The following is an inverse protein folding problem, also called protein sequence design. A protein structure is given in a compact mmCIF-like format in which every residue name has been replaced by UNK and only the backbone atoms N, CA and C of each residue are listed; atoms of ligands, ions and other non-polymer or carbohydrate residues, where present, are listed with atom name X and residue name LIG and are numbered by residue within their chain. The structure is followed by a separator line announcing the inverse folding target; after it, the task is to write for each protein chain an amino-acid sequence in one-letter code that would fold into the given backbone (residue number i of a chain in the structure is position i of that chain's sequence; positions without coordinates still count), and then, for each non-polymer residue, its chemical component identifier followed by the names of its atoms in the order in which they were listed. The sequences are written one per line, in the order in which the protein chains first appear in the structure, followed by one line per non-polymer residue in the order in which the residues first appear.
data_IF_787745569410
#
_entry.id   IF_787745569410
#
_cell.length_a   1.000
_cell.length_b   1.000
_cell.length_c   1.000
_cell.angle_alpha   90.00
_cell.angle_beta   90.00
_cell.angle_gamma   90.00
#
_symmetry.space_group_name_H-M   'P 1'
#
loop_
_entity.id
_entity.type
_entity.pdbx_description
1 polymer ?
#
# COMPACT_ATOMS: atom_id res chain seq x y z
N UNK A 1 13.40 -8.27 18.75
CA UNK A 1 13.74 -7.81 17.76
C UNK A 1 13.79 -8.31 16.59
N UNK A 2 13.22 -8.39 15.44
CA UNK A 2 13.63 -9.03 14.37
C UNK A 2 14.43 -8.88 13.61
N UNK A 3 16.19 -9.24 13.64
CA UNK A 3 16.99 -9.07 12.93
C UNK A 3 16.58 -9.27 11.62
N UNK A 4 16.06 -7.37 10.26
CA UNK A 4 16.00 -7.67 9.27
C UNK A 4 16.71 -8.55 8.25
N UNK A 5 16.58 -10.06 7.96
CA UNK A 5 17.42 -10.74 7.11
C UNK A 5 17.94 -9.96 5.86
N UNK A 6 18.80 -8.86 5.96
CA UNK A 6 19.22 -8.34 4.49
C UNK A 6 19.90 -9.81 3.45
N UNK A 7 18.67 -10.08 2.80
CA UNK A 7 18.89 -10.72 1.83
C UNK A 7 20.53 -10.40 0.65
N UNK A 8 21.12 -11.07 0.43
CA UNK A 8 22.14 -10.72 -0.58
C UNK A 8 21.56 -10.40 -2.07
N UNK A 9 21.99 -9.60 -2.43
CA UNK A 9 21.49 -8.58 -3.92
C UNK A 9 21.00 -10.09 -5.09
N UNK A 10 22.43 -11.35 -4.64
CA UNK A 10 21.80 -12.50 -5.82
C UNK A 10 20.74 -13.08 -5.24
N UNK A 11 20.13 -13.46 -4.36
CA UNK A 11 18.70 -13.67 -3.61
C UNK A 11 17.71 -13.36 -4.25
N UNK A 12 17.84 -11.79 -4.20
CA UNK A 12 16.78 -10.87 -4.80
C UNK A 12 16.41 -11.27 -5.98
N UNK A 13 17.59 -11.47 -6.74
CA UNK A 13 17.92 -11.40 -7.93
C UNK A 13 17.30 -13.19 -8.94
N UNK A 14 17.46 -13.62 -7.82
CA UNK A 14 17.13 -15.16 -7.71
C UNK A 14 15.53 -14.86 -7.97
N UNK A 15 15.14 -14.45 -6.80
CA UNK A 15 13.71 -14.14 -6.37
C UNK A 15 12.86 -13.25 -7.98
N UNK A 16 13.31 -12.23 -8.23
CA UNK A 16 13.19 -11.64 -9.25
C UNK A 16 12.84 -12.46 -10.80
N UNK A 17 13.61 -13.26 -10.75
CA UNK A 17 13.67 -13.77 -12.05
C UNK A 17 12.73 -15.11 -11.79
N UNK A 18 12.62 -15.69 -10.53
CA UNK A 18 11.35 -16.90 -10.12
C UNK A 18 10.49 -16.42 -10.24
N UNK A 19 9.71 -14.71 -10.25
CA UNK A 19 8.59 -14.27 -9.65
C UNK A 19 7.92 -13.73 -11.12
N UNK A 20 9.31 -13.07 -11.98
CA UNK A 20 8.67 -12.53 -13.05
C UNK A 20 9.48 -13.12 -14.18
N UNK A 21 10.09 -13.57 -14.58
CA UNK A 21 10.46 -14.29 -15.39
C UNK A 21 12.30 -13.61 -15.67
N UNK A 22 13.06 -14.11 -16.32
CA UNK A 22 14.52 -14.26 -16.75
C UNK A 22 14.50 -12.51 -17.52
N UNK A 23 13.20 -11.98 -18.32
CA UNK A 23 13.49 -11.10 -19.26
C UNK A 23 12.07 -10.19 -18.55
N UNK A 24 11.94 -9.02 -18.39
CA UNK A 24 11.19 -8.29 -18.13
C UNK A 24 10.89 -6.97 -19.12
N UNK A 25 9.95 -6.62 -20.44
CA UNK A 25 9.70 -5.86 -20.57
C UNK A 25 8.70 -5.17 -20.37
N UNK A 26 9.23 -3.63 -19.56
CA UNK A 26 9.04 -2.85 -19.01
C UNK A 26 8.22 -1.77 -19.97
N UNK A 27 8.42 -1.94 -21.49
CA UNK A 27 7.01 -1.48 -21.69
C UNK A 27 5.84 -1.58 -21.90
N UNK A 28 5.61 -3.07 -21.87
CA UNK A 28 4.22 -3.67 -21.62
C UNK A 28 4.07 -4.07 -19.79
N UNK A 29 4.84 -3.96 -19.43
CA UNK A 29 4.58 -4.37 -17.83
C UNK A 29 5.21 -3.35 -16.72
N UNK A 30 4.93 -1.77 -16.90
CA UNK A 30 5.85 -1.11 -16.44
C UNK A 30 5.72 -1.32 -14.71
N UNK A 31 4.46 -1.70 -14.49
CA UNK A 31 4.49 -2.10 -12.63
C UNK A 31 4.85 -2.97 -12.32
N UNK A 32 6.02 -3.81 -12.72
CA UNK A 32 6.66 -5.07 -12.04
C UNK A 32 7.76 -4.91 -11.68
N UNK A 33 8.68 -3.67 -12.02
CA UNK A 33 9.66 -2.17 -11.28
C UNK A 33 9.22 -1.33 -10.08
N UNK A 34 8.30 -1.21 -10.12
CA UNK A 34 7.70 -0.62 -9.15
C UNK A 34 7.35 -1.76 -8.12
N UNK A 35 7.35 -3.04 -8.00
CA UNK A 35 6.54 -3.75 -7.70
C UNK A 35 7.98 -3.74 -6.67
N UNK A 36 8.98 -4.86 -7.73
CA UNK A 36 10.65 -4.67 -7.07
C UNK A 36 10.87 -4.11 -6.22
N UNK A 37 11.23 -2.28 -6.38
CA UNK A 37 11.87 -1.85 -5.64
C UNK A 37 10.62 -1.89 -4.50
N UNK A 38 9.47 -1.66 -4.17
CA UNK A 38 8.69 -1.37 -3.45
C UNK A 38 9.29 -2.73 -2.45
N UNK A 39 9.39 -4.32 -2.66
CA UNK A 39 9.44 -5.18 -1.44
C UNK A 39 11.34 -5.18 -1.51
N UNK A 40 12.16 -4.88 -2.70
CA UNK A 40 13.22 -4.74 -2.26
C UNK A 40 14.40 -3.37 -1.99
N UNK A 41 13.69 -2.45 -2.48
CA UNK A 41 14.60 -0.88 -3.10
C UNK A 41 15.12 -1.22 -1.14
N UNK A 42 14.65 -0.94 -0.52
CA UNK A 42 15.42 -0.98 1.20
C UNK A 42 16.63 -1.50 1.75
N UNK A 43 16.32 -2.65 0.28
CA UNK A 43 17.34 -3.77 0.50
C UNK A 43 18.70 -2.95 -0.06
N UNK A 44 18.70 -2.75 -1.65
CA UNK A 44 19.20 -1.89 -2.79
C UNK A 44 19.79 -0.93 -2.53
N UNK A 45 19.06 0.18 -1.39
CA UNK A 45 19.48 1.29 -1.54
C UNK A 45 19.78 1.74 -0.33
N UNK A 46 20.33 0.69 0.76
CA UNK A 46 20.80 0.61 1.90
C UNK A 46 22.00 1.42 1.85
N UNK A 47 22.93 0.79 0.86
CA UNK A 47 24.55 1.52 0.72
C UNK A 47 24.50 2.42 -0.50
N UNK A 48 23.49 3.37 -0.85
CA UNK A 48 23.62 4.50 -1.28
C UNK A 48 23.35 5.68 -0.47
N UNK A 49 24.61 6.37 0.22
CA UNK A 49 24.47 7.46 1.44
C UNK A 49 23.39 8.43 1.36
N UNK A 50 22.82 8.98 0.29
CA UNK A 50 21.94 9.82 -0.13
C UNK A 50 20.17 9.30 -0.27
N UNK A 51 19.91 7.97 -0.01
CA UNK A 51 18.15 7.46 -0.45
C UNK A 51 17.59 7.55 0.72
N UNK A 52 17.62 8.05 1.93
CA UNK A 52 16.30 8.33 3.04
C UNK A 52 16.44 7.56 3.76
N UNK A 53 15.66 7.69 4.99
CA UNK A 53 15.91 7.60 6.14
C UNK A 53 15.14 6.30 6.38
N UNK A 54 15.93 5.28 7.74
CA UNK A 54 15.61 4.10 8.29
C UNK A 54 15.10 4.36 9.61
N UNK A 55 13.73 3.85 9.63
CA UNK A 55 13.23 3.68 10.76
C UNK A 55 13.18 2.17 11.57
N UNK A 56 14.15 2.58 12.60
CA UNK A 56 14.95 1.79 13.37
C UNK A 56 13.67 1.68 14.46
N UNK A 57 13.29 0.48 15.36
CA UNK A 57 12.21 0.34 16.32
C UNK A 57 10.91 -0.59 16.16
N UNK A 58 10.80 -1.71 17.40
CA UNK A 58 10.03 -2.58 17.62
C UNK A 58 9.60 -3.11 16.75
N UNK A 59 9.77 -4.55 16.73
CA UNK A 59 9.58 -5.48 18.38
C UNK A 59 8.25 -6.44 18.21
N UNK A 60 8.37 -7.62 17.64
CA UNK A 60 7.42 -8.82 17.73
C UNK A 60 7.17 -8.97 18.78
N UNK A 61 6.19 -9.88 19.03
CA UNK A 61 4.96 -9.94 18.89
C UNK A 61 3.47 -10.22 20.63
N UNK A 62 2.52 -9.62 20.74
CA UNK A 62 1.66 -10.59 19.93
C UNK A 62 0.15 -10.71 19.85
N UNK A 63 -0.36 -11.41 19.18
CA UNK A 63 -2.31 -11.76 19.45
C UNK A 63 -3.01 -10.24 18.95
N UNK A 64 -4.21 -10.92 19.11
CA UNK A 64 -4.54 -9.79 18.34
C UNK A 64 -5.91 -8.61 19.39
N UNK A 65 -4.94 -7.66 19.87
CA UNK A 65 -5.09 -6.68 20.69
C UNK A 65 -5.81 -5.16 20.15
N UNK A 66 -7.30 -5.21 19.85
CA UNK A 66 -7.82 -4.31 19.37
C UNK A 66 -7.39 -2.63 20.20
N UNK A 67 -6.45 -1.91 19.42
CA UNK A 67 -5.94 -0.70 19.93
C UNK A 67 -5.61 0.05 18.73
N UNK A 68 -6.86 1.09 18.22
CA UNK A 68 -6.27 2.12 18.05
C UNK A 68 -4.92 2.81 17.39
N UNK A 69 -4.85 2.33 15.98
CA UNK A 69 -3.69 2.60 15.11
C UNK A 69 -4.07 3.93 14.43
N UNK A 70 -4.06 4.99 15.06
CA UNK A 70 -4.54 6.64 14.48
C UNK A 70 -3.32 7.36 14.54
N UNK A 71 -2.50 6.63 13.78
CA UNK A 71 -0.75 7.50 13.97
C UNK A 71 0.05 6.96 12.39
N UNK A 72 -0.30 6.72 11.31
CA UNK A 72 0.23 6.42 10.02
C UNK A 72 -0.71 7.26 9.32
N UNK A 73 -0.36 9.02 9.06
CA UNK A 73 -0.85 9.47 7.64
C UNK A 73 -1.40 8.90 6.69
N UNK A 74 -2.30 9.54 6.06
CA UNK A 74 -2.74 9.02 4.92
C UNK A 74 -3.06 8.41 4.21
N UNK A 75 -2.59 6.37 4.73
CA UNK A 75 -3.58 5.76 4.01
C UNK A 75 -4.97 5.18 4.33
N UNK A 76 -4.83 6.16 3.21
CA UNK A 76 -6.74 5.82 2.71
C UNK A 76 -6.91 4.20 2.25
N UNK A 77 -7.39 3.16 3.69
CA UNK A 77 -7.99 2.06 3.57
C UNK A 77 -8.89 2.07 2.48
N UNK A 78 -8.73 0.89 1.42
CA UNK A 78 -10.12 0.81 0.60
C UNK A 78 -11.19 0.65 1.41
N UNK A 79 -11.24 0.09 2.88
CA UNK A 79 -12.38 0.39 3.56
C UNK A 79 -13.25 1.58 3.63
N UNK A 80 -11.93 3.07 4.26
CA UNK A 80 -12.56 3.76 4.19
C UNK A 80 -13.54 4.38 3.29
N UNK A 81 -12.50 4.28 1.76
CA UNK A 81 -13.14 4.79 0.62
C UNK A 81 -14.57 3.99 0.24
N UNK A 82 -14.82 2.90 0.43
CA UNK A 82 -15.89 1.86 0.32
C UNK A 82 -16.98 2.54 0.88
N UNK A 83 -16.86 3.25 2.75
CA UNK A 83 -17.72 3.35 3.31
C UNK A 83 -17.84 5.48 3.26
N UNK A 84 -16.98 6.10 2.42
CA UNK A 84 -17.22 7.10 1.67
C UNK A 84 -18.49 7.61 0.71
N UNK A 85 -18.11 6.65 -0.14
CA UNK A 85 -19.12 6.43 -1.33
C UNK A 85 -19.81 5.83 -1.17
N UNK A 86 -20.34 4.95 0.15
CA UNK A 86 -21.47 4.15 0.20
C UNK A 86 -22.47 5.84 1.23
N UNK A 87 -22.17 6.30 1.48
CA UNK A 87 -22.44 7.55 2.31
C UNK A 87 -22.59 8.78 1.11
N UNK A 88 -21.76 8.74 0.05
CA UNK A 88 -22.52 10.10 -0.86
C UNK A 88 -23.57 9.46 -1.61
N UNK A 89 -23.42 8.30 -1.88
CA UNK A 89 -24.82 7.17 -2.81
C UNK A 89 -26.04 7.91 -1.96
N UNK A 90 -25.90 6.90 -0.49
CA UNK A 90 -26.91 7.85 0.55
C UNK A 90 -27.81 8.96 -0.01
N UNK A 91 -26.55 9.83 0.36
CA UNK A 91 -26.87 11.55 0.26
C UNK A 91 -27.60 11.78 -1.22
N UNK A 92 -27.18 11.31 -2.28
CA UNK A 92 -27.25 11.54 -3.76
C UNK A 92 -29.05 10.93 -3.33
N UNK A 93 -29.41 10.01 -3.30
CA UNK A 93 -30.78 9.56 -3.41
C UNK A 93 -31.68 10.16 -2.50
N UNK A 94 -31.11 10.64 -1.15
CA UNK A 94 -31.96 11.54 -0.04
C UNK A 94 -32.35 13.14 -0.80
N UNK A 95 -31.47 13.58 -1.52
CA UNK A 95 -31.99 14.73 -2.60
C UNK A 95 -32.52 14.39 -3.71
N UNK A 96 -32.22 13.23 -4.39
CA UNK A 96 -32.74 12.71 -5.68
C UNK A 96 -34.39 13.32 -4.71
N UNK A 97 -34.68 12.07 -3.87
CA UNK A 97 -35.99 11.88 -3.62
C UNK A 97 -36.46 13.60 -3.42
N UNK A 98 -35.77 14.64 -2.62
CA UNK A 98 -36.33 15.32 -1.91
C UNK A 98 -36.17 16.59 -3.14
N UNK A 99 -35.75 16.43 -4.08
CA UNK A 99 -36.49 17.08 -5.36
C UNK A 99 -37.59 16.70 -5.84
N UNK A 100 -37.68 15.49 -6.26
CA UNK A 100 -38.54 14.90 -7.15
C UNK A 100 -40.10 15.28 -6.22
N UNK A 101 -39.91 15.57 -4.94
CA UNK A 101 -41.43 15.87 -3.69
C UNK A 101 -41.38 17.45 -3.83
N UNK A 102 -40.24 18.28 -4.34
CA UNK A 102 -40.20 19.30 -4.75
C UNK A 102 -40.81 19.86 -6.29
N UNK A 103 -40.41 19.08 -6.96
CA UNK A 103 -40.59 19.09 -8.24
C UNK A 103 -42.04 18.62 -8.98
N UNK A 104 -43.21 18.33 -7.76
CA UNK A 104 -44.30 17.51 -8.53
C UNK A 104 -45.24 18.39 -7.29
N UNK A 105 -44.84 19.21 -6.61
CA UNK A 105 -45.71 20.33 -6.04
C UNK A 105 -46.00 21.46 -6.92
#
# INVERSE_FOLDING_TARGET
MAKKKTLSDKEIVKEVITNFGPVIDLRKTPNVIIEILRRHGGSVVADAPDGGVSVAGVGTPPGPATRNISSLGNVVDNVQLMKEILKLSKQVASLSERLEKVTVK
#
